data_IF_486477811718
#
_entry.id   IF_486477811718
#
_cell.length_a   1.000
_cell.length_b   1.000
_cell.length_c   1.000
_cell.angle_alpha   90.00
_cell.angle_beta   90.00
_cell.angle_gamma   90.00
#
_symmetry.space_group_name_H-M   'P 1'
#
loop_
_entity.id
_entity.type
_entity.pdbx_description
1 polymer ?
#
# COMPACT_ATOMS: atom_id res chain seq x y z
N UNK A 1 35.02 -11.42 -33.52
CA UNK A 1 33.74 -11.44 -33.33
C UNK A 1 32.70 -10.94 -32.17
N UNK A 2 34.04 -10.92 -31.32
CA UNK A 2 33.81 -10.56 -29.55
C UNK A 2 33.38 -9.40 -29.50
N UNK A 3 33.52 -8.30 -30.35
CA UNK A 3 33.24 -6.88 -29.85
C UNK A 3 31.39 -6.36 -29.84
N UNK A 4 30.76 -7.40 -30.41
CA UNK A 4 29.35 -7.13 -30.86
C UNK A 4 28.70 -7.47 -29.22
N UNK A 5 29.23 -8.51 -28.75
CA UNK A 5 28.06 -8.93 -28.19
C UNK A 5 28.20 -8.28 -26.61
N UNK A 6 29.28 -7.56 -26.18
CA UNK A 6 29.45 -6.66 -24.96
C UNK A 6 28.75 -5.04 -25.13
N UNK A 7 29.12 -4.65 -26.53
CA UNK A 7 27.78 -3.46 -26.67
C UNK A 7 26.30 -3.48 -26.20
N UNK A 8 26.09 -4.48 -26.99
CA UNK A 8 24.02 -4.74 -26.65
C UNK A 8 24.01 -4.69 -25.08
N UNK A 9 24.74 -5.98 -24.09
CA UNK A 9 24.58 -5.77 -22.65
C UNK A 9 24.65 -4.78 -21.90
N UNK A 10 25.96 -3.78 -22.58
CA UNK A 10 25.54 -2.56 -21.65
C UNK A 10 24.27 -1.51 -21.96
N UNK A 11 24.35 -1.65 -23.39
CA UNK A 11 22.47 -0.66 -23.96
C UNK A 11 21.81 -1.49 -23.08
N UNK A 12 21.24 -2.89 -22.89
CA UNK A 12 20.12 -3.57 -22.41
C UNK A 12 20.16 -2.62 -20.84
N UNK A 13 21.80 -2.97 -19.95
CA UNK A 13 21.55 -2.93 -18.67
C UNK A 13 20.95 -1.06 -18.24
N UNK A 14 22.25 -0.32 -19.02
CA UNK A 14 21.52 1.05 -18.92
C UNK A 14 20.05 1.60 -19.35
N UNK A 15 19.49 1.07 -20.37
CA UNK A 15 17.74 1.29 -20.39
C UNK A 15 17.30 0.68 -19.29
N UNK A 16 17.49 -0.42 -18.86
CA UNK A 16 16.90 -0.92 -17.96
C UNK A 16 17.03 -0.21 -16.26
N UNK A 17 18.14 0.25 -16.47
CA UNK A 17 18.05 1.23 -15.35
C UNK A 17 17.87 2.56 -15.51
N UNK A 18 17.80 3.50 -16.76
CA UNK A 18 16.40 4.46 -17.36
C UNK A 18 15.45 4.04 -16.92
N UNK A 19 14.61 3.08 -17.14
CA UNK A 19 13.08 2.32 -16.53
C UNK A 19 13.02 2.34 -14.98
N UNK A 20 13.90 1.60 -14.77
CA UNK A 20 14.04 1.35 -13.42
C UNK A 20 13.73 3.24 -12.10
N UNK A 21 14.64 4.16 -12.90
CA UNK A 21 15.25 5.48 -12.70
C UNK A 21 13.77 6.26 -12.45
N UNK A 22 13.21 5.80 -13.93
CA UNK A 22 11.72 6.77 -14.13
C UNK A 22 10.43 6.18 -13.31
N UNK A 23 10.25 4.50 -13.13
CA UNK A 23 9.48 4.38 -12.47
C UNK A 23 9.70 4.97 -11.18
N UNK A 24 10.80 4.80 -10.47
CA UNK A 24 11.16 4.95 -8.88
C UNK A 24 10.47 6.45 -9.04
N UNK A 25 11.14 7.40 -9.31
CA UNK A 25 10.75 8.74 -9.56
C UNK A 25 9.28 8.92 -10.01
N UNK A 26 8.55 8.19 -10.88
CA UNK A 26 7.05 8.56 -10.76
C UNK A 26 6.36 8.18 -9.31
N UNK A 27 6.95 7.06 -9.09
CA UNK A 27 6.34 6.15 -7.48
C UNK A 27 6.19 7.49 -6.63
N UNK A 28 7.60 8.09 -6.87
CA UNK A 28 8.22 9.02 -5.32
C UNK A 28 7.10 10.33 -5.44
N UNK A 29 6.70 10.72 -6.83
CA UNK A 29 5.92 11.81 -7.37
C UNK A 29 4.65 11.81 -6.82
N UNK A 30 3.53 10.11 -7.21
CA UNK A 30 2.63 9.85 -6.55
C UNK A 30 2.55 9.88 -4.84
N UNK A 31 3.57 9.52 -4.39
CA UNK A 31 4.03 9.87 -2.67
C UNK A 31 3.26 11.00 -2.19
N UNK A 32 4.50 11.83 -3.12
CA UNK A 32 4.48 13.34 -2.89
C UNK A 32 3.34 14.04 -3.00
N UNK A 33 2.23 13.90 -3.76
CA UNK A 33 1.11 14.32 -4.22
C UNK A 33 -0.02 13.56 -3.17
N UNK A 34 -0.27 12.37 -3.07
CA UNK A 34 -0.67 12.23 -1.97
C UNK A 34 -0.83 12.91 -0.97
N UNK A 35 1.16 13.13 -0.01
CA UNK A 35 1.37 13.84 0.97
C UNK A 35 0.44 15.05 1.00
N UNK A 36 0.60 15.76 -0.15
CA UNK A 36 -0.09 16.82 -0.15
C UNK A 36 -1.69 17.09 -0.05
N UNK A 37 -2.75 15.89 -0.16
CA UNK A 37 -3.44 15.66 -0.28
C UNK A 37 -4.28 15.38 1.16
N UNK A 38 -3.15 14.51 2.06
CA UNK A 38 -3.33 14.39 3.64
C UNK A 38 -3.45 15.17 4.24
N UNK A 39 -2.26 16.30 3.90
CA UNK A 39 -1.92 17.73 4.75
C UNK A 39 -3.27 18.38 4.37
N UNK A 40 -3.60 18.49 3.28
CA UNK A 40 -5.06 19.31 3.33
C UNK A 40 -6.49 18.62 3.81
N UNK A 41 -6.46 17.68 3.88
CA UNK A 41 -7.71 16.76 4.58
C UNK A 41 -8.14 17.16 5.77
N UNK A 42 -6.77 17.93 6.56
CA UNK A 42 -6.63 18.40 8.29
C UNK A 42 -6.92 17.59 8.89
N UNK A 43 -6.43 15.57 8.74
CA UNK A 43 -6.29 15.11 9.21
C UNK A 43 -4.71 14.57 9.62
N UNK A 44 -4.06 14.99 10.76
CA UNK A 44 -2.52 14.72 10.92
C UNK A 44 -2.26 13.25 11.35
N UNK A 45 -3.15 12.06 11.40
CA UNK A 45 -3.31 10.70 11.40
C UNK A 45 -2.85 10.17 10.67
N UNK A 46 -3.80 10.50 9.04
CA UNK A 46 -3.41 9.86 7.56
C UNK A 46 -2.32 10.60 7.17
N UNK A 47 -1.58 11.74 7.40
CA UNK A 47 -0.27 12.18 7.03
C UNK A 47 0.92 11.44 7.61
N UNK A 48 0.71 11.12 9.17
CA UNK A 48 1.78 10.86 9.76
C UNK A 48 2.10 8.77 9.36
N UNK A 49 0.67 8.53 8.86
CA UNK A 49 0.38 7.11 8.75
C UNK A 49 1.30 7.06 7.38
N UNK A 50 1.54 7.48 6.53
CA UNK A 50 2.41 7.92 4.89
C UNK A 50 3.51 7.78 5.79
N UNK A 51 4.25 9.07 6.07
CA UNK A 51 4.88 8.98 6.77
C UNK A 51 5.93 7.61 7.54
N UNK A 52 5.18 7.47 8.32
CA UNK A 52 5.95 6.11 8.57
C UNK A 52 5.70 4.72 7.80
N UNK A 53 5.03 4.23 7.03
CA UNK A 53 4.67 3.80 5.70
C UNK A 53 6.17 3.99 4.74
N UNK A 54 6.82 5.28 4.75
CA UNK A 54 7.68 5.30 3.53
C UNK A 54 8.94 5.01 4.32
N UNK A 55 8.92 5.28 5.79
CA UNK A 55 10.37 5.32 6.14
C UNK A 55 10.29 3.58 6.86
N UNK A 56 9.73 2.87 7.15
CA UNK A 56 9.81 1.51 7.52
C UNK A 56 9.82 0.80 5.93
N UNK A 57 9.24 1.07 5.15
CA UNK A 57 9.69 0.52 3.55
C UNK A 57 11.12 0.87 2.73
N UNK A 58 11.45 1.95 3.25
CA UNK A 58 12.80 2.33 3.21
C UNK A 58 14.15 1.79 4.00
N UNK A 59 12.95 1.48 5.21
CA UNK A 59 13.95 0.77 6.33
C UNK A 59 14.09 -0.92 5.71
N UNK A 60 13.50 -1.31 5.30
CA UNK A 60 13.29 -2.44 4.58
C UNK A 60 14.47 -2.86 3.32
N UNK A 61 14.38 -1.15 2.53
CA UNK A 61 14.78 -1.41 1.18
C UNK A 61 16.34 -1.11 1.82
N UNK A 62 17.03 -0.59 2.21
CA UNK A 62 18.22 -0.27 3.26
C UNK A 62 18.74 -2.04 3.54
N UNK A 63 17.99 -2.52 4.55
CA UNK A 63 18.32 -3.75 4.92
C UNK A 63 18.87 -4.64 3.67
N UNK A 64 18.00 -4.30 3.14
CA UNK A 64 18.84 -5.59 1.92
C UNK A 64 19.66 -5.64 1.49
N UNK A 65 20.00 -3.91 0.70
CA UNK A 65 20.78 -3.81 0.35
C UNK A 65 22.26 -4.02 1.21
N UNK A 66 22.24 -4.57 1.96
CA UNK A 66 23.56 -4.60 2.99
C UNK A 66 23.98 -6.15 2.89
N UNK A 67 25.11 -6.48 2.76
CA UNK A 67 25.91 -7.55 1.51
C UNK A 67 25.79 -8.86 2.89
N UNK A 68 25.23 -8.66 4.14
CA UNK A 68 25.27 -9.62 4.91
C UNK A 68 24.37 -10.46 5.22
N UNK A 69 22.90 -9.73 4.25
CA UNK A 69 21.49 -10.16 4.27
C UNK A 69 21.34 -11.05 3.04
N UNK A 70 22.19 -10.63 2.06
CA UNK A 70 22.35 -11.63 0.71
C UNK A 70 21.62 -12.84 1.02
N UNK A 71 22.04 -13.46 2.05
CA UNK A 71 21.72 -14.79 2.56
C UNK A 71 20.31 -14.94 2.63
N UNK A 72 19.43 -13.87 2.79
CA UNK A 72 17.89 -14.17 2.92
C UNK A 72 17.51 -13.92 1.71
N UNK A 73 17.96 -13.43 0.95
CA UNK A 73 17.75 -13.82 -0.68
C UNK A 73 17.88 -14.88 -1.46
N UNK A 74 19.33 -15.16 -1.20
CA UNK A 74 19.93 -16.37 -1.44
C UNK A 74 18.82 -18.12 -1.04
N UNK A 75 18.08 -17.70 -0.42
CA UNK A 75 16.96 -18.79 0.05
C UNK A 75 16.00 -18.54 -0.61
N UNK A 76 15.63 -17.83 -1.37
CA UNK A 76 13.84 -17.50 -2.19
C UNK A 76 12.78 -17.10 -1.57
N UNK A 77 12.67 -17.33 0.18
CA UNK A 77 12.20 -17.02 0.79
C UNK A 77 12.06 -15.75 1.31
N UNK A 78 13.15 -15.47 1.56
CA UNK A 78 13.42 -14.14 1.97
C UNK A 78 12.90 -13.07 0.70
N UNK A 79 13.15 -13.65 -0.40
CA UNK A 79 12.53 -12.14 -1.55
C UNK A 79 11.04 -12.66 -2.12
N UNK A 80 10.64 -13.24 -1.29
CA UNK A 80 9.13 -13.81 -1.57
C UNK A 80 9.14 -12.80 -0.40
N UNK A 81 9.17 -12.58 0.88
CA UNK A 81 8.96 -11.48 2.19
C UNK A 81 8.98 -10.51 1.69
N UNK A 82 9.99 -10.10 1.21
CA UNK A 82 10.68 -8.27 0.59
C UNK A 82 8.96 -8.02 -0.35
N UNK A 83 8.50 -9.07 -1.35
CA UNK A 83 7.62 -8.87 -2.46
C UNK A 83 6.37 -8.26 -1.89
N UNK A 84 6.02 -9.04 -0.63
CA UNK A 84 4.92 -9.10 -0.12
C UNK A 84 4.76 -7.89 0.75
N UNK A 85 6.19 -7.80 1.34
CA UNK A 85 6.34 -5.98 2.33
C UNK A 85 5.93 -4.85 1.51
N UNK A 86 6.56 -4.94 0.21
CA UNK A 86 6.06 -4.03 -0.95
C UNK A 86 4.79 -4.11 -1.69
N UNK A 87 4.12 -5.14 -1.42
CA UNK A 87 2.50 -5.20 -1.84
C UNK A 87 1.77 -4.64 -0.55
N UNK A 88 2.28 -4.87 0.37
CA UNK A 88 1.49 -4.07 1.72
C UNK A 88 1.30 -2.81 1.70
N UNK A 89 3.05 -2.54 1.66
CA UNK A 89 3.06 -1.01 1.19
C UNK A 89 2.33 -0.26 0.32
N UNK A 90 2.09 -0.79 -0.89
CA UNK A 90 1.20 -0.51 -1.90
C UNK A 90 0.20 -0.60 -1.46
N UNK A 91 -0.85 -1.66 -1.42
CA UNK A 91 -1.97 -1.91 -0.72
C UNK A 91 -2.21 -0.63 0.52
N UNK A 92 -1.76 -0.48 1.48
CA UNK A 92 -1.90 0.62 2.95
C UNK A 92 -1.51 1.94 2.37
N UNK A 93 -0.69 2.37 0.86
CA UNK A 93 -0.65 3.73 0.40
C UNK A 93 -2.10 3.74 -0.29
N UNK A 94 -2.53 3.23 -1.35
CA UNK A 94 -4.07 3.13 -1.79
C UNK A 94 -5.08 3.23 -0.55
N UNK A 95 -5.31 2.73 0.32
CA UNK A 95 -6.09 2.87 1.30
C UNK A 95 -6.23 4.50 2.06
N UNK A 96 -4.98 4.80 2.17
CA UNK A 96 -4.66 6.17 2.60
C UNK A 96 -5.36 7.01 1.55
N UNK A 97 -5.08 6.92 0.07
CA UNK A 97 -5.90 7.89 -0.97
C UNK A 97 -7.33 7.45 -0.52
N UNK A 98 -8.10 6.43 -0.46
CA UNK A 98 -9.57 6.12 -0.08
C UNK A 98 -10.11 6.91 0.98
N UNK A 99 -9.54 7.23 2.27
CA UNK A 99 -9.49 7.99 3.05
C UNK A 99 -9.82 9.00 2.74
N UNK A 100 -9.35 9.97 1.92
CA UNK A 100 -9.23 11.44 0.70
C UNK A 100 -10.61 11.26 0.14
N UNK A 101 -11.05 10.07 -1.01
CA UNK A 101 -12.14 10.17 -1.46
C UNK A 101 -13.42 10.17 -0.56
N UNK A 102 -12.94 8.83 0.29
CA UNK A 102 -14.53 9.04 1.46
C UNK A 102 -14.66 10.45 2.01
N UNK A 103 -13.58 10.91 2.51
CA UNK A 103 -13.97 12.14 3.21
C UNK A 103 -14.78 13.64 1.99
N UNK A 104 -14.10 14.11 0.24
CA UNK A 104 -15.02 14.29 -0.25
C UNK A 104 -16.24 14.27 -0.52
N UNK A 105 -16.49 12.66 -0.25
CA UNK A 105 -17.90 11.94 -1.06
C UNK A 105 -19.14 12.53 0.61
N UNK A 106 -18.08 12.54 1.59
CA UNK A 106 -19.15 12.68 3.07
C UNK A 106 -19.32 14.22 3.00
N UNK A 107 -18.46 15.14 2.05
CA UNK A 107 -19.04 16.62 2.01
C UNK A 107 -20.27 16.65 1.46
N UNK A 108 -20.37 15.71 0.24
CA UNK A 108 -21.52 15.44 -0.74
C UNK A 108 -22.71 15.01 -0.49
N UNK A 109 -22.30 14.33 0.81
CA UNK A 109 -23.70 13.62 0.92
C UNK A 109 -24.65 14.26 1.37
N UNK A 110 -26.10 13.82 0.52
CA UNK A 110 -27.45 14.71 0.71
C UNK A 110 -27.76 14.57 2.53
N UNK A 111 -27.78 13.77 2.94
CA UNK A 111 -28.17 13.22 4.32
C UNK A 111 -26.94 13.35 5.55
N UNK A 112 -27.52 14.02 6.63
CA UNK A 112 -26.17 13.31 7.89
C UNK A 112 -26.12 11.94 7.99
N UNK A 113 -27.12 11.28 7.94
CA UNK A 113 -27.41 9.78 7.99
C UNK A 113 -26.05 9.14 6.73
N UNK A 114 -26.14 9.83 5.76
CA UNK A 114 -25.19 9.08 4.53
C UNK A 114 -23.78 9.53 4.92
N UNK A 115 -23.35 10.37 5.30
CA UNK A 115 -22.21 11.56 6.07
C UNK A 115 -21.69 10.39 6.87
N UNK A 116 -22.47 10.50 8.27
CA UNK A 116 -21.72 9.52 8.90
C UNK A 116 -21.59 8.41 8.73
N UNK A 117 -22.17 7.44 7.78
CA UNK A 117 -21.98 5.89 7.62
C UNK A 117 -20.63 6.00 6.78
N UNK A 118 -20.40 7.45 5.95
CA UNK A 118 -19.24 7.39 5.00
C UNK A 118 -17.89 7.69 5.90
N UNK A 119 -18.47 8.60 6.49
CA UNK A 119 -16.96 8.74 7.60
C UNK A 119 -16.62 7.67 8.84
N UNK A 120 -17.75 6.85 9.15
CA UNK A 120 -17.62 5.79 9.91
C UNK A 120 -16.80 4.73 9.01
N UNK A 121 -17.13 4.44 7.86
CA UNK A 121 -16.24 3.74 7.00
C UNK A 121 -14.52 4.21 6.48
N UNK A 122 -14.78 5.53 6.47
CA UNK A 122 -13.17 5.99 6.43
C UNK A 122 -12.52 6.23 7.87
N UNK A 123 -12.68 6.10 9.21
CA UNK A 123 -12.39 5.76 10.31
C UNK A 123 -11.79 4.03 10.17
N UNK A 124 -12.45 2.87 9.88
CA UNK A 124 -12.06 1.84 9.62
C UNK A 124 -11.09 1.76 8.93
N UNK A 125 -11.26 2.31 7.76
CA UNK A 125 -9.70 2.29 7.06
C UNK A 125 -8.46 2.73 7.54
N UNK A 126 -8.56 3.82 8.35
CA UNK A 126 -7.36 4.43 9.07
C UNK A 126 -6.66 3.51 9.90
N UNK A 127 -8.14 2.69 10.65
CA UNK A 127 -7.63 1.89 11.65
C UNK A 127 -6.93 0.46 11.03
N UNK A 128 -7.08 0.56 10.33
CA UNK A 128 -6.72 -0.85 9.19
C UNK A 128 -5.25 -0.79 8.91
N UNK A 129 -5.09 0.05 8.12
CA UNK A 129 -3.64 1.24 8.05
C UNK A 129 -3.07 1.51 9.24
N UNK A 130 -3.11 1.68 10.65
CA UNK A 130 -2.89 1.82 11.69
C UNK A 130 -2.07 0.36 12.04
N UNK A 131 -3.32 -0.91 11.62
CA UNK A 131 -2.63 -2.26 11.70
C UNK A 131 -1.51 -2.48 10.96
N UNK A 132 -1.60 -2.04 9.68
CA UNK A 132 -0.84 -2.86 8.61
C UNK A 132 0.88 -1.95 8.98
N UNK A 133 0.81 -1.16 9.35
CA UNK A 133 2.00 0.01 9.63
C UNK A 133 2.21 -0.99 11.37
N UNK A 134 1.56 -1.44 12.15
CA UNK A 134 2.07 -2.25 13.13
C UNK A 134 2.77 -3.29 13.12
N UNK A 135 2.05 -3.82 11.94
CA UNK A 135 2.58 -5.41 11.04
C UNK A 135 3.79 -5.49 10.45
N UNK A 136 4.07 -4.31 9.91
CA UNK A 136 5.06 -4.28 9.15
C UNK A 136 6.25 -3.74 9.91
N UNK A 137 5.79 -2.84 11.12
CA UNK A 137 7.25 -2.69 12.00
C UNK A 137 7.75 -4.27 12.82
N UNK A 138 6.91 -4.60 13.37
CA UNK A 138 6.95 -6.24 13.67
C UNK A 138 8.14 -7.11 13.34
N UNK A 139 7.33 -7.02 11.61
CA UNK A 139 8.22 -7.79 11.00
C UNK A 139 9.41 -7.15 10.53
N UNK A 140 9.19 -6.40 10.24
CA UNK A 140 11.15 -5.28 10.18
C UNK A 140 11.94 -6.21 11.46
N UNK A 141 11.31 -5.61 12.54
CA UNK A 141 12.39 -6.19 13.45
C UNK A 141 12.47 -7.52 13.74
N UNK A 142 11.44 -8.51 13.07
CA UNK A 142 11.67 -9.90 13.41
C UNK A 142 12.89 -10.39 12.33
N UNK A 143 12.77 -9.52 11.23
CA UNK A 143 13.87 -9.89 9.86
C UNK A 143 15.05 -9.55 10.72
N UNK A 144 15.26 -8.79 11.81
CA UNK A 144 16.61 -8.26 12.03
C UNK A 144 17.31 -9.09 12.79
N UNK A 145 16.23 -9.68 13.93
CA UNK A 145 16.56 -11.01 14.52
C UNK A 145 17.05 -11.93 14.32
N UNK A 146 16.06 -12.83 12.98
CA UNK A 146 16.16 -13.75 12.31
C UNK A 146 17.78 -14.31 11.87
N UNK A 147 17.65 -15.88 12.07
CA UNK A 147 19.15 -16.41 11.57
C UNK A 147 18.43 -17.27 10.28
N UNK A 148 18.94 -16.68 9.02
CA UNK A 148 18.38 -17.22 7.71
C UNK A 148 19.08 -18.88 7.75
N UNK A 149 19.38 -19.45 8.05
CA UNK A 149 20.16 -20.89 8.43
C UNK A 149 18.72 -21.35 9.02
N UNK A 150 18.25 -20.51 10.06
CA UNK A 150 18.01 -21.85 11.08
C UNK A 150 16.33 -21.93 11.04
N UNK A 151 15.71 -20.45 10.94
CA UNK A 151 14.14 -20.25 10.84
C UNK A 151 13.02 -20.07 10.11
N UNK A 152 13.51 -21.49 9.26
CA UNK A 152 12.16 -21.49 7.98
C UNK A 152 10.87 -21.43 7.90
N UNK A 153 10.41 -22.10 9.66
CA UNK A 153 9.21 -22.45 9.70
C UNK A 153 9.03 -20.65 10.16
N UNK A 154 9.39 -19.88 11.00
CA UNK A 154 9.48 -18.49 11.13
C UNK A 154 9.04 -17.45 9.82
N UNK A 155 10.05 -17.62 8.77
CA UNK A 155 9.75 -16.94 7.38
C UNK A 155 8.71 -17.84 7.05
N UNK A 156 8.23 -18.36 7.04
CA UNK A 156 6.48 -19.08 6.46
C UNK A 156 6.00 -18.03 7.28
N UNK A 157 5.88 -18.16 8.91
CA UNK A 157 4.83 -17.59 9.28
C UNK A 157 4.66 -16.12 8.90
N UNK A 158 5.80 -15.28 8.76
CA UNK A 158 6.03 -13.67 8.73
C UNK A 158 5.24 -13.84 7.15
N UNK A 159 5.53 -14.78 6.49
CA UNK A 159 5.15 -15.08 4.60
C UNK A 159 3.07 -14.73 4.68
N UNK A 160 2.96 -15.94 5.81
CA UNK A 160 1.55 -16.25 5.67
C UNK A 160 0.96 -14.81 6.46
N UNK A 161 1.36 -14.35 7.54
CA UNK A 161 0.85 -13.07 8.29
C UNK A 161 0.68 -11.93 7.06
N UNK A 162 1.87 -11.26 6.25
CA UNK A 162 1.95 -10.85 5.20
C UNK A 162 0.65 -11.29 4.05
N UNK A 163 0.47 -12.52 4.06
CA UNK A 163 -0.35 -12.20 3.00
C UNK A 163 -1.83 -12.27 3.19
N UNK A 164 -2.10 -12.82 4.49
CA UNK A 164 -3.48 -12.47 5.00
C UNK A 164 -3.60 -10.73 5.18
N UNK A 165 -2.96 -9.84 5.46
CA UNK A 165 -2.60 -8.32 5.55
C UNK A 165 -2.78 -7.58 4.21
N UNK A 166 -2.30 -8.63 3.57
CA UNK A 166 -2.62 -7.93 1.83
C UNK A 166 -3.51 -8.37 1.70
N UNK A 167 -4.27 -9.41 1.80
CA UNK A 167 -5.67 -9.92 1.33
C UNK A 167 -6.99 -8.94 1.52
N UNK A 168 -6.89 -8.59 3.10
CA UNK A 168 -7.17 -7.73 4.35
C UNK A 168 -7.56 -6.46 3.54
N UNK A 169 -6.07 -5.69 3.01
CA UNK A 169 -6.20 -4.34 2.62
C UNK A 169 -7.09 -4.56 1.13
N UNK A 170 -6.78 -5.20 -0.03
CA UNK A 170 -6.81 -5.11 -1.00
C UNK A 170 -9.05 -5.44 -0.92
N UNK A 171 -9.48 -6.32 0.14
CA UNK A 171 -11.20 -6.31 0.34
C UNK A 171 -11.42 -4.95 0.35
N UNK A 172 -10.81 -4.29 1.48
CA UNK A 172 -11.04 -2.70 1.60
C UNK A 172 -11.31 -1.37 0.63
N UNK A 173 -10.14 -1.60 -0.57
CA UNK A 173 -9.84 -0.95 -1.43
C UNK A 173 -11.25 -1.24 -2.66
N UNK A 174 -11.58 -2.89 -2.80
CA UNK A 174 -12.33 -3.11 -3.48
C UNK A 174 -13.83 -2.33 -2.73
N UNK A 175 -14.02 -2.92 -1.33
CA UNK A 175 -15.14 -2.32 -0.89
C UNK A 175 -15.44 -0.48 -1.04
N UNK A 176 -14.33 0.10 -1.06
CA UNK A 176 -14.28 1.45 -1.32
C UNK A 176 -15.04 1.74 -3.07
N UNK A 177 -14.18 1.07 -3.58
CA UNK A 177 -14.45 0.96 -5.07
C UNK A 177 -16.07 0.72 -5.63
N UNK A 178 -16.32 -0.63 -4.56
CA UNK A 178 -17.97 -0.59 -5.19
C UNK A 178 -18.50 0.38 -4.72
N UNK A 179 -18.27 1.07 -3.26
CA UNK A 179 -19.55 2.33 -3.57
C UNK A 179 -19.62 3.34 -4.25
N UNK A 180 -18.44 3.51 -4.71
CA UNK A 180 -18.76 3.75 -6.42
C UNK A 180 -19.12 3.43 -7.59
N UNK A 181 -19.59 2.54 -7.60
CA UNK A 181 -20.38 1.48 -8.72
C UNK A 181 -21.68 1.81 -8.25
N UNK A 182 -22.03 1.38 -7.14
CA UNK A 182 -23.23 1.47 -6.40
C UNK A 182 -23.61 2.45 -6.52
N UNK A 183 -24.49 3.22 -7.36
CA UNK A 183 -25.26 4.50 -7.65
C UNK A 183 -26.03 4.53 -6.22
N UNK A 184 -25.96 4.86 -4.78
CA UNK A 184 -26.40 4.87 -3.74
C UNK A 184 -27.58 5.76 -3.90
N UNK A 185 -28.16 6.19 -5.09
CA UNK A 185 -28.81 6.90 -5.65
C UNK A 185 -29.72 6.65 -7.11
N UNK A 186 -30.44 5.30 -6.90
CA UNK A 186 -31.33 5.34 -7.47
C UNK A 186 -32.62 6.47 -7.16
N UNK A 187 -32.89 7.25 -7.47
CA UNK A 187 -34.37 7.74 -7.20
C UNK A 187 -35.68 7.51 -7.52
N UNK A 188 -35.33 6.29 -7.32
CA UNK A 188 -36.78 5.30 -8.01
C UNK A 188 -37.93 4.61 -7.22
N UNK A 189 -38.10 4.90 -6.27
CA UNK A 189 -39.43 4.92 -4.98
C UNK A 189 -40.17 5.82 -4.30
N UNK A 190 -39.10 7.28 -4.83
CA UNK A 190 -40.27 8.05 -4.03
C UNK A 190 -40.78 8.97 -5.38
N UNK A 191 -41.12 8.69 -6.81
CA UNK A 191 -41.90 9.38 -7.80
C UNK A 191 -42.81 8.63 -8.05
N UNK A 192 -42.96 7.68 -7.37
CA UNK A 192 -44.80 7.02 -7.26
C UNK A 192 -46.06 7.40 -6.13
N UNK A 193 -45.33 8.57 -5.58
CA UNK A 193 -46.26 8.66 -4.96
C UNK A 193 -47.22 9.97 -4.55
N UNK A 194 -46.47 10.78 -6.01
CA UNK A 194 -46.48 12.03 -6.11
C UNK A 194 -47.80 12.24 -7.61
N UNK A 195 -48.29 10.78 -7.78
CA UNK A 195 -48.98 11.03 -9.07
C UNK A 195 -50.85 10.48 -9.01
N UNK A 196 -51.13 10.60 -7.51
CA UNK A 196 -52.39 10.55 -7.31
C UNK A 196 -53.10 11.87 -6.97
#
# INVERSE_FOLDING_TARGET
>A
VTKWATGMNKLSHRALEEIQAETHQAQEQELDQLQNQLVADGDARTERMLADLRAIHQSFKQELATTERSRLTAGGMGLEIIYKVDQLFVESVKCLGNTIALLNKSEEAATETVKASILEKRESIISEVKQAIGQLSQIYTELLTLDPDGDSSRLSQLRNELDANIEFARKVDQNVRNLDQDKLFEPSEYDEFISE
#
